data_IF_888119507634
#
_entry.id   IF_888119507634
#
_cell.length_a   1.000
_cell.length_b   1.000
_cell.length_c   1.000
_cell.angle_alpha   90.00
_cell.angle_beta   90.00
_cell.angle_gamma   90.00
#
_symmetry.space_group_name_H-M   'P 1'
#
loop_
_entity.id
_entity.type
_entity.pdbx_description
1 polymer ?
#
# COMPACT_ATOMS: atom_id res chain seq x y z
N UNK A 1 4.25 -5.12 3.52
CA UNK A 1 2.57 -6.18 3.27
C UNK A 1 2.60 -6.86 1.60
N UNK A 2 2.32 -7.92 1.31
CA UNK A 2 1.74 -8.52 0.39
C UNK A 2 0.48 -8.17 0.06
N UNK A 3 0.68 -8.04 -1.52
CA UNK A 3 -0.83 -7.26 -2.34
C UNK A 3 -1.81 -8.42 -1.95
N UNK A 4 -1.95 -9.82 -1.67
CA UNK A 4 -2.51 -11.12 -1.63
C UNK A 4 -3.47 -10.48 0.46
N UNK A 5 -2.41 -10.09 1.10
CA UNK A 5 -3.04 -9.91 2.68
C UNK A 5 -3.75 -8.56 2.02
N UNK A 6 -4.23 -7.63 1.59
CA UNK A 6 -4.16 -6.50 1.62
C UNK A 6 -5.53 -7.09 1.31
N UNK A 7 -5.55 -7.93 -0.20
CA UNK A 7 -7.05 -8.50 -0.84
C UNK A 7 -7.50 -9.14 -0.08
N UNK A 8 -6.77 -9.73 0.93
CA UNK A 8 -7.62 -10.34 1.97
C UNK A 8 -8.54 -9.64 2.79
N UNK A 9 -7.41 -8.61 3.06
CA UNK A 9 -8.41 -7.56 4.31
C UNK A 9 -9.63 -7.29 4.01
N UNK A 10 -9.62 -6.48 2.78
CA UNK A 10 -10.22 -5.35 1.75
C UNK A 10 -11.90 -6.56 1.47
N UNK A 11 -11.64 -8.10 1.28
CA UNK A 11 -12.43 -8.99 0.50
C UNK A 11 -11.99 -9.08 -0.57
N UNK A 12 -11.78 -8.16 -1.54
CA UNK A 12 -11.25 -7.98 -3.18
C UNK A 12 -10.57 -6.83 -3.68
N UNK A 13 -10.29 -6.90 -5.06
CA UNK A 13 -9.60 -5.91 -5.44
C UNK A 13 -9.69 -4.97 -5.49
N UNK A 14 -11.52 -4.91 -6.06
CA UNK A 14 -12.78 -3.66 -6.05
C UNK A 14 -12.48 -3.17 -4.66
N UNK A 15 -12.85 -3.99 -3.69
CA UNK A 15 -12.87 -3.64 -2.70
C UNK A 15 -11.92 -2.48 -1.82
N UNK A 16 -10.66 -3.07 -1.94
CA UNK A 16 -9.44 -2.46 -2.06
C UNK A 16 -9.45 -1.33 -2.86
N UNK A 17 -9.67 -1.55 -4.40
CA UNK A 17 -9.72 -0.14 -4.69
C UNK A 17 -10.82 0.98 -4.23
N UNK A 18 -11.82 0.21 -3.94
CA UNK A 18 -12.60 1.63 -3.09
C UNK A 18 -12.11 1.88 -1.67
N UNK A 19 -11.84 1.07 -1.14
CA UNK A 19 -10.97 1.70 0.34
C UNK A 19 -9.99 2.79 -0.33
N UNK A 20 -9.20 2.70 -1.10
CA UNK A 20 -8.08 3.41 -1.58
C UNK A 20 -8.33 4.82 -2.34
N UNK A 21 -9.34 4.99 -2.99
CA UNK A 21 -9.91 5.95 -4.21
C UNK A 21 -9.23 5.91 -5.59
N UNK A 22 -8.76 4.18 -5.78
CA UNK A 22 -8.62 4.29 -7.02
C UNK A 22 -9.22 3.45 -7.70
N UNK A 23 -8.35 3.03 -9.18
CA UNK A 23 -9.38 2.32 -10.03
C UNK A 23 -8.71 0.91 -9.85
N UNK A 24 -9.70 -0.24 -10.03
CA UNK A 24 -9.63 -1.36 -9.77
C UNK A 24 -8.27 -2.32 -10.32
N UNK A 25 -8.05 -1.98 -11.75
CA UNK A 25 -6.99 -2.03 -12.59
C UNK A 25 -5.73 -1.59 -11.91
N UNK A 26 -5.56 -0.52 -11.43
CA UNK A 26 -4.44 -0.16 -10.40
C UNK A 26 -3.71 -1.24 -9.56
N UNK A 27 -4.93 -1.56 -8.69
CA UNK A 27 -4.43 -3.19 -7.78
C UNK A 27 -4.11 -3.79 -8.50
N UNK A 28 -4.53 -4.44 -9.48
CA UNK A 28 -4.25 -5.54 -10.28
C UNK A 28 -2.55 -5.46 -10.51
N UNK A 29 -2.44 -4.25 -10.97
CA UNK A 29 -1.38 -4.01 -11.90
C UNK A 29 0.17 -3.34 -10.54
N UNK A 30 0.00 -4.16 -9.42
CA UNK A 30 0.79 -3.69 -8.01
C UNK A 30 1.42 -4.91 -7.89
N UNK A 31 1.32 -6.30 -9.08
CA UNK A 31 2.89 -7.44 -8.24
C UNK A 31 2.48 -8.06 -6.91
N UNK A 32 3.76 -8.22 -6.11
CA UNK A 32 3.53 -8.77 -5.33
C UNK A 32 3.49 -7.82 -4.17
N UNK A 33 3.77 -7.01 -4.44
CA UNK A 33 4.20 -5.54 -3.49
C UNK A 33 3.03 -4.44 -3.87
N UNK A 34 1.87 -3.83 -3.14
CA UNK A 34 1.57 -2.32 -3.11
C UNK A 34 2.59 -1.22 -3.68
N UNK A 35 2.57 -0.53 -4.13
CA UNK A 35 3.64 0.52 -4.13
C UNK A 35 3.81 1.03 -2.63
N UNK A 36 5.07 2.07 -2.70
CA UNK A 36 5.25 2.53 -1.25
C UNK A 36 3.96 2.87 -0.85
N UNK A 37 3.95 4.17 -0.98
CA UNK A 37 2.99 5.14 -0.96
C UNK A 37 1.35 4.42 -0.43
N UNK A 38 1.43 3.66 -1.58
CA UNK A 38 -0.04 3.05 -1.43
C UNK A 38 0.03 1.86 0.22
N UNK A 39 1.39 1.24 0.98
CA UNK A 39 1.69 0.77 1.75
C UNK A 39 1.51 1.66 3.10
N UNK A 40 2.09 2.89 2.98
CA UNK A 40 1.64 4.05 3.95
C UNK A 40 0.10 4.48 3.87
N UNK A 41 -0.61 4.60 3.04
CA UNK A 41 -2.21 4.57 3.25
C UNK A 41 -2.34 3.79 3.53
N UNK A 42 -2.30 2.20 3.54
CA UNK A 42 -3.29 0.70 3.45
C UNK A 42 -3.04 0.90 5.11
N UNK A 43 -1.56 1.07 5.94
CA UNK A 43 -1.47 1.21 7.29
C UNK A 43 -2.44 2.12 7.76
N UNK A 44 -1.83 3.72 7.48
CA UNK A 44 -3.39 4.11 8.15
C UNK A 44 -4.72 3.92 8.33
N UNK A 45 -5.09 3.11 6.57
CA UNK A 45 -6.55 2.53 6.73
C UNK A 45 -6.88 1.95 7.65
N UNK A 46 -6.01 0.27 7.62
CA UNK A 46 -6.04 -0.53 8.66
C UNK A 46 -6.05 -0.68 10.14
N UNK A 47 -5.37 0.82 11.22
CA UNK A 47 -5.15 0.91 12.04
C UNK A 47 -3.99 0.20 12.15
N UNK A 48 -2.89 0.38 11.42
CA UNK A 48 -1.42 -1.13 11.95
C UNK A 48 -1.97 -2.49 11.72
N UNK A 49 -3.13 -3.05 11.16
CA UNK A 49 -3.37 -4.23 10.96
C UNK A 49 -2.55 -4.82 9.73
N UNK A 50 -2.15 -4.02 8.85
CA UNK A 50 -1.24 -4.39 7.67
C UNK A 50 -0.07 -3.39 7.71
N UNK A 51 0.94 -3.45 7.67
CA UNK A 51 2.58 -2.67 7.98
C UNK A 51 3.66 -2.23 6.97
N UNK A 52 3.69 -0.88 6.30
CA UNK A 52 4.23 -0.85 5.36
C UNK A 52 5.76 -1.85 5.79
N UNK A 53 6.48 -1.69 4.74
CA UNK A 53 7.70 -2.33 4.80
C UNK A 53 8.93 -1.30 5.63
N UNK A 54 9.40 -1.93 6.06
CA UNK A 54 10.71 -0.92 6.80
C UNK A 54 11.47 -0.22 5.27
N UNK A 55 11.46 0.83 6.02
CA UNK A 55 12.80 1.26 4.39
C UNK A 55 12.14 1.90 3.56
N UNK A 56 10.69 1.83 3.05
CA UNK A 56 10.16 1.69 1.57
C UNK A 56 9.67 3.08 1.17
N UNK A 57 10.21 4.01 2.00
CA UNK A 57 10.69 5.08 1.24
C UNK A 57 12.47 5.42 1.38
N UNK A 58 12.85 5.61 0.22
CA UNK A 58 14.44 5.99 0.34
C UNK A 58 14.11 7.24 0.82
N UNK A 59 15.55 7.19 2.28
CA UNK A 59 15.80 8.31 2.99
C UNK A 59 16.71 9.74 1.56
N UNK A 60 15.49 10.19 1.33
CA UNK A 60 16.49 12.05 0.88
C UNK A 60 17.85 12.28 1.80
N UNK A 61 18.92 11.93 1.79
CA UNK A 61 19.91 12.84 2.20
C UNK A 61 19.73 14.29 1.88
N UNK A 62 19.43 14.65 3.21
CA UNK A 62 19.48 16.49 3.49
C UNK A 62 20.63 16.76 2.89
N UNK A 63 21.29 17.03 1.72
CA UNK A 63 22.49 18.14 1.65
C UNK A 63 22.05 19.25 1.98
N UNK A 64 23.00 19.38 2.96
CA UNK A 64 23.10 20.57 3.87
C UNK A 64 24.17 21.38 3.27
N UNK A 65 23.36 22.44 3.13
CA UNK A 65 24.17 23.52 2.21
C UNK A 65 24.18 24.43 3.05
#
# INVERSE_FOLDING_TARGET
MLTSDVIRHFGSQAATARALGIAQPAVFNWGDHPPPLRQLQIQALTGGKLKAAAGILPRKRREAA
#
